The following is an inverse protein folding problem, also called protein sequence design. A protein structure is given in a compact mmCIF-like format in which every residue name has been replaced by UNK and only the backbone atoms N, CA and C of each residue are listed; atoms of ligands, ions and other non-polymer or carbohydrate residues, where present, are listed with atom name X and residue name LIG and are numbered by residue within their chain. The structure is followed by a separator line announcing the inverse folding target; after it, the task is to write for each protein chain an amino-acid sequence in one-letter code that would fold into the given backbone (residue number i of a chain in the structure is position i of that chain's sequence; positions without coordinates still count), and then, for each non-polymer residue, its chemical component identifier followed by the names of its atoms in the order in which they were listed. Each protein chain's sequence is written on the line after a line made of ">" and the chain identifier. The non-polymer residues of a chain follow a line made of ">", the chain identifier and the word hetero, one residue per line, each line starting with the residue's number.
data_IF_574520418331
#
_entry.id   IF_574520418331
#
_cell.length_a   1.000
_cell.length_b   1.000
_cell.length_c   1.000
_cell.angle_alpha   90.00
_cell.angle_beta   90.00
_cell.angle_gamma   90.00
#
_symmetry.space_group_name_H-M   'P 1'
#
loop_
_entity.id
_entity.type
_entity.pdbx_description
1 polymer ?
#
# COMPACT_ATOMS: atom_id res chain seq x y z
N UNK A 1 -6.53 -12.79 -15.85
CA UNK A 1 -5.29 -12.28 -14.98
C UNK A 1 -5.26 -13.75 -14.11
N UNK A 2 -3.91 -14.38 -14.37
CA UNK A 2 -3.62 -15.93 -13.27
C UNK A 2 -3.59 -15.40 -12.31
N UNK A 3 -4.30 -15.16 -11.26
CA UNK A 3 -3.96 -15.22 -9.88
C UNK A 3 -3.81 -16.49 -9.45
N UNK A 4 -3.25 -16.76 -10.05
CA UNK A 4 -3.47 -18.96 -9.67
C UNK A 4 -2.80 -19.08 -8.60
N UNK A 5 -3.45 -19.80 -7.51
CA UNK A 5 -3.57 -20.51 -6.48
C UNK A 5 -2.54 -20.06 -5.35
N UNK A 6 -0.79 -19.47 -5.68
CA UNK A 6 -0.04 -19.29 -4.86
C UNK A 6 -0.84 -17.79 -3.87
N UNK A 7 -1.44 -17.02 -4.33
CA UNK A 7 -2.01 -15.93 -3.74
C UNK A 7 -3.39 -16.69 -2.47
N UNK A 8 -3.70 -17.14 -2.94
CA UNK A 8 -5.06 -17.82 -2.27
C UNK A 8 -4.09 -18.99 -0.90
N UNK A 9 -2.90 -19.07 -0.84
CA UNK A 9 -2.58 -20.46 0.19
C UNK A 9 -1.65 -19.47 0.89
N UNK A 10 -0.70 -18.65 -0.14
CA UNK A 10 0.42 -18.09 1.19
C UNK A 10 -0.08 -16.71 1.93
N UNK A 11 -0.59 -15.96 1.42
CA UNK A 11 -1.04 -14.64 1.90
C UNK A 11 -2.33 -14.61 2.88
N UNK A 12 -3.19 -15.63 2.54
CA UNK A 12 -4.29 -15.71 4.03
C UNK A 12 -3.36 -16.93 4.92
N UNK A 13 -2.48 -17.51 4.72
CA UNK A 13 -1.69 -18.19 6.02
C UNK A 13 -0.30 -17.20 6.43
N UNK A 14 0.21 -16.24 5.86
CA UNK A 14 1.26 -15.33 6.15
C UNK A 14 0.85 -14.23 6.98
N UNK A 15 -0.31 -13.69 6.18
CA UNK A 15 -1.00 -12.34 6.85
C UNK A 15 -2.52 -12.01 7.00
N UNK A 16 -2.50 -12.69 8.47
CA UNK A 16 -4.22 -12.26 9.36
C UNK A 16 -4.28 -10.86 8.91
N UNK A 17 -5.10 -9.98 8.19
CA UNK A 17 -5.55 -9.02 8.28
C UNK A 17 -4.87 -8.11 6.85
N UNK A 18 -4.50 -8.65 5.66
CA UNK A 18 -4.62 -8.13 4.36
C UNK A 18 -5.30 -8.97 3.64
N UNK A 19 -6.11 -8.28 3.59
CA UNK A 19 -7.15 -8.82 1.93
C UNK A 19 -6.58 -8.85 0.35
N UNK A 20 -7.23 -10.40 0.21
CA UNK A 20 -6.77 -10.38 -0.93
C UNK A 20 -7.51 -9.28 -2.21
N UNK A 21 -8.43 -8.48 -1.51
CA UNK A 21 -9.16 -7.73 -2.88
C UNK A 21 -8.45 -6.51 -2.81
N UNK A 22 -7.04 -5.96 -1.54
CA UNK A 22 -6.48 -5.37 -1.79
C UNK A 22 -5.34 -5.05 -2.37
N UNK A 23 -4.81 -5.96 -2.28
CA UNK A 23 -3.17 -6.43 -3.65
C UNK A 23 -3.68 -6.41 -5.12
N UNK A 24 -4.75 -7.30 -5.62
CA UNK A 24 -5.83 -7.24 -6.85
C UNK A 24 -5.94 -5.83 -6.90
N UNK A 25 -6.12 -4.71 -6.27
CA UNK A 25 -6.84 -3.20 -6.66
C UNK A 25 -5.15 -2.45 -6.58
N UNK A 26 -3.54 -3.27 -5.57
CA UNK A 26 -2.90 -2.50 -5.94
C UNK A 26 -2.23 -3.14 -7.23
N UNK A 27 -2.51 -4.04 -7.81
CA UNK A 27 -1.83 -4.61 -9.31
C UNK A 27 -2.69 -4.27 -9.87
N UNK A 28 -4.09 -3.57 -10.02
CA UNK A 28 -4.56 -3.72 -11.22
C UNK A 28 -4.49 -2.63 -11.91
N UNK A 29 -4.14 -1.11 -10.22
CA UNK A 29 -4.24 -0.19 -10.44
C UNK A 29 -3.02 0.83 -9.61
N UNK A 30 -1.66 0.40 -9.26
CA UNK A 30 -0.93 0.43 -8.61
C UNK A 30 -0.64 2.44 -8.55
N UNK A 31 -1.08 3.11 -7.46
CA UNK A 31 -0.51 4.15 -7.35
C UNK A 31 1.41 4.86 -7.92
N UNK A 32 1.91 3.50 -7.43
CA UNK A 32 3.40 3.90 -7.60
C UNK A 32 3.94 2.62 -7.95
N UNK A 33 5.05 2.65 -9.06
CA UNK A 33 5.95 1.05 -9.43
C UNK A 33 7.27 1.51 -9.12
N UNK A 34 8.03 1.06 -8.65
CA UNK A 34 9.63 1.33 -9.01
C UNK A 34 10.14 -0.17 -8.71
N UNK A 35 10.90 -0.22 -10.00
CA UNK A 35 11.51 -1.69 -10.75
C UNK A 35 13.01 -1.52 -9.52
N UNK A 36 13.29 -2.85 -8.90
CA UNK A 36 14.51 -2.62 -8.05
C UNK A 36 15.96 -3.02 -9.13
N UNK A 37 17.28 -2.98 -9.03
CA UNK A 37 18.09 -3.49 -9.56
C UNK A 37 18.01 -4.89 -9.68
N UNK A 38 17.45 -5.54 -8.64
CA UNK A 38 17.44 -7.09 -8.86
C UNK A 38 16.08 -7.95 -9.55
N UNK A 39 15.68 -7.09 -10.56
CA UNK A 39 14.56 -6.93 -11.24
C UNK A 39 13.21 -7.51 -10.48
N UNK A 40 13.49 -7.28 -9.13
CA UNK A 40 12.07 -7.12 -8.75
C UNK A 40 10.63 -5.95 -8.50
N UNK A 41 9.97 -5.58 -8.70
CA UNK A 41 8.94 -4.58 -8.70
C UNK A 41 8.50 -4.34 -7.76
N UNK A 42 8.22 -2.77 -6.71
CA UNK A 42 8.00 -2.85 -5.51
C UNK A 42 6.54 -1.68 -6.20
N UNK A 43 5.43 -2.19 -5.83
CA UNK A 43 3.73 -1.56 -6.37
C UNK A 43 3.66 -1.27 -4.98
N UNK A 44 2.79 0.21 -4.84
CA UNK A 44 2.55 0.68 -3.96
C UNK A 44 0.81 1.02 -4.58
N UNK A 45 -0.12 1.13 -3.38
CA UNK A 45 -1.37 1.31 -3.64
C UNK A 45 -1.70 1.37 -2.46
N UNK A 46 -3.04 2.62 -2.06
CA UNK A 46 -3.72 3.00 -0.87
C UNK A 46 -5.13 2.22 -0.74
N UNK A 47 -5.17 2.09 0.80
CA UNK A 47 -6.16 0.51 0.97
C UNK A 47 -7.18 1.76 2.13
N UNK A 48 -8.61 2.21 1.31
CA UNK A 48 -8.91 3.19 2.30
C UNK A 48 -9.53 2.61 3.05
N UNK A 49 -10.13 1.22 2.76
CA UNK A 49 -10.79 0.12 3.82
C UNK A 49 -9.88 -0.16 5.08
N UNK A 50 -8.37 0.19 5.15
CA UNK A 50 -7.42 0.13 6.00
C UNK A 50 -7.26 1.14 6.97
N UNK A 51 -7.91 2.12 6.88
CA UNK A 51 -7.56 3.43 7.32
C UNK A 51 -6.57 4.51 6.60
N UNK A 52 -7.01 4.03 5.12
CA UNK A 52 -5.79 4.79 4.18
C UNK A 52 -5.00 4.74 3.93
N UNK A 53 -4.26 3.48 4.77
CA UNK A 53 -3.09 3.05 4.48
C UNK A 53 -2.58 2.52 3.12
N UNK A 54 -1.20 2.88 3.07
CA UNK A 54 -0.66 2.26 1.74
C UNK A 54 0.11 0.96 1.98
N UNK A 55 -0.71 0.03 1.06
CA UNK A 55 0.24 -1.27 0.86
C UNK A 55 1.18 -1.34 -0.50
N UNK A 56 1.99 -2.22 0.08
CA UNK A 56 3.12 -2.13 -0.47
C UNK A 56 3.07 -3.65 -1.06
N UNK A 57 3.33 -3.84 -2.36
CA UNK A 57 3.28 -5.05 -2.91
C UNK A 57 4.73 -5.41 -3.65
N UNK A 58 5.49 -6.48 -3.12
CA UNK A 58 6.73 -6.71 -3.80
C UNK A 58 6.45 -7.70 -4.77
N UNK A 59 6.57 -7.59 -5.88
CA UNK A 59 6.05 -8.52 -7.44
C UNK A 59 7.93 -8.79 -7.86
N UNK A 60 7.59 -10.44 -8.23
CA UNK A 60 8.76 -10.52 -9.32
C UNK A 60 9.27 -10.38 -10.54
N UNK A 61 10.15 -10.09 -11.31
CA UNK A 61 10.39 -9.62 -12.87
C UNK A 61 9.03 -9.88 -13.62
N UNK A 62 8.24 -10.61 -13.53
CA UNK A 62 7.14 -10.97 -14.33
C UNK A 62 5.83 -9.98 -14.03
N UNK A 63 6.12 -9.04 -12.71
CA UNK A 63 5.26 -8.47 -12.43
C UNK A 63 3.37 -9.34 -11.87
N UNK A 64 3.57 -10.71 -11.67
CA UNK A 64 2.25 -11.51 -11.74
C UNK A 64 2.77 -11.99 -10.57
N UNK A 65 3.75 -12.71 -10.42
CA UNK A 65 3.86 -13.30 -8.63
C UNK A 65 4.73 -12.73 -7.66
N UNK A 66 3.34 -11.87 -6.69
CA UNK A 66 3.51 -12.00 -5.52
C UNK A 66 4.77 -12.40 -4.46
N UNK A 67 5.72 -11.87 -4.41
CA UNK A 67 6.95 -12.07 -3.59
C UNK A 67 6.38 -11.41 -1.84
N UNK A 68 6.01 -10.41 -1.69
CA UNK A 68 5.87 -9.90 -0.48
C UNK A 68 4.89 -9.05 -0.03
N UNK A 69 3.61 -8.59 0.53
CA UNK A 69 2.81 -7.74 0.66
C UNK A 69 3.03 -7.03 2.01
N UNK A 70 2.67 -6.58 2.22
CA UNK A 70 2.53 -5.42 3.65
C UNK A 70 2.38 -3.76 3.64
N UNK A 71 1.99 -3.68 4.40
CA UNK A 71 1.24 -2.22 5.05
C UNK A 71 2.35 -1.26 5.43
N UNK A 72 2.85 -0.18 4.27
CA UNK A 72 3.56 0.82 5.04
C UNK A 72 2.86 1.73 5.44
N UNK A 73 3.09 1.57 6.92
CA UNK A 73 2.61 2.23 8.12
C UNK A 73 3.17 3.95 7.93
N UNK A 74 4.25 4.12 7.32
CA UNK A 74 5.08 5.87 7.26
C UNK A 74 4.54 6.68 6.21
N UNK A 75 3.91 5.96 5.12
CA UNK A 75 3.48 6.59 4.08
C UNK A 75 2.59 7.78 4.54
N UNK A 76 1.90 7.46 4.93
CA UNK A 76 0.60 7.93 6.06
C UNK A 76 1.07 9.09 6.77
N UNK A 77 2.28 9.21 7.43
CA UNK A 77 3.11 10.05 8.29
C UNK A 77 2.83 11.29 8.13
N UNK A 78 2.96 11.63 6.91
CA UNK A 78 2.93 12.79 5.80
C UNK A 78 1.58 13.35 5.41
N UNK A 79 1.05 12.57 6.04
CA UNK A 79 -0.76 13.51 5.34
C UNK A 79 -1.37 13.19 6.52
N UNK A 80 -1.00 14.27 7.72
CA UNK A 80 -1.82 15.24 8.30
C UNK A 80 -2.33 16.01 7.89
N UNK A 81 -4.02 15.62 8.09
CA UNK A 81 -4.51 17.29 7.77
C UNK A 81 -4.74 17.61 9.17
N UNK A 82 -3.75 17.95 10.15
CA UNK A 82 -3.78 18.11 11.41
C UNK A 82 -2.70 19.03 11.62
N UNK A 83 -2.62 19.95 10.89
CA UNK A 83 -2.30 21.69 11.56
C UNK A 83 -3.41 22.44 10.77
N UNK A 84 -4.64 22.64 11.69
CA UNK A 84 -5.10 23.99 11.60
C UNK A 84 -3.85 24.58 11.62
N UNK A 85 -4.15 26.12 10.97
CA UNK A 85 -3.08 27.29 11.12
C UNK A 85 -3.13 27.81 12.33
N UNK A 86 -1.94 28.13 13.35
CA UNK A 86 -2.64 28.54 14.29
C UNK A 86 -3.52 29.73 14.11
N UNK A 87 -4.82 29.62 14.86
CA UNK A 87 -5.38 30.51 14.81
C UNK A 87 -4.97 31.84 15.66
N UNK A 88 -4.58 32.51 14.53
CA UNK A 88 -3.78 34.10 15.07
C UNK A 88 -5.11 34.64 15.32
N UNK A 89 -4.96 34.71 17.00
CA UNK A 89 -5.98 35.15 18.05
C UNK A 89 -5.74 36.62 17.92
N UNK A 90 -6.18 37.29 17.38
CA UNK A 90 -5.81 38.54 17.30
C UNK A 90 -5.78 39.36 18.43
N UNK A 91 -4.95 40.60 18.95
CA UNK A 91 -4.94 40.88 20.36
C UNK A 91 -6.48 41.14 20.35
N UNK A 92 -6.78 41.09 21.81
CA UNK A 92 -8.44 42.01 22.08
C UNK A 92 -8.08 43.45 22.14
N UNK A 93 -8.98 44.08 22.17
CA UNK A 93 -8.64 45.52 22.05
C UNK A 93 -7.74 46.21 23.33
#
# INVERSE_FOLDING_TARGET
>A
MKTTSYFREVVCTKHPGIEAAWILRVMAAPLKERRQADGRYALWGLVPEAQNRALRVITLEDRETVHNAFFDRGFLRSRTPSQPPPSAVPPAP
#
